data_IF_534129674308
#
_entry.id   IF_534129674308
#
_cell.length_a   1.000
_cell.length_b   1.000
_cell.length_c   1.000
_cell.angle_alpha   90.00
_cell.angle_beta   90.00
_cell.angle_gamma   90.00
#
_symmetry.space_group_name_H-M   'P 1'
#
loop_
_entity.id
_entity.type
_entity.pdbx_description
1 polymer ?
#
# COMPACT_ATOMS: atom_id res chain seq x y z
N UNK A 1 4.10 -27.47 -10.68
CA UNK A 1 4.98 -26.50 -10.21
C UNK A 1 4.98 -25.25 -9.74
N UNK A 2 4.71 -25.18 -8.96
CA UNK A 2 4.74 -23.35 -8.43
C UNK A 2 5.74 -22.52 -9.38
N UNK A 3 5.41 -21.66 -10.27
CA UNK A 3 5.88 -20.90 -11.20
C UNK A 3 5.77 -19.43 -10.55
N UNK A 4 6.81 -18.79 -10.32
CA UNK A 4 6.61 -17.33 -10.03
C UNK A 4 6.33 -16.98 -11.39
N UNK A 5 5.57 -16.33 -11.93
CA UNK A 5 5.34 -15.82 -13.43
C UNK A 5 5.16 -14.31 -13.14
N UNK A 6 6.37 -13.75 -13.42
CA UNK A 6 6.44 -12.37 -12.89
C UNK A 6 6.06 -11.57 -11.56
N UNK A 7 6.02 -12.97 -10.76
CA UNK A 7 6.23 -12.21 -9.42
C UNK A 7 4.43 -12.91 -8.29
N UNK A 8 3.81 -12.51 -9.35
CA UNK A 8 2.60 -13.35 -8.48
C UNK A 8 2.74 -15.36 -8.51
N UNK A 9 2.31 -15.91 -7.47
CA UNK A 9 1.97 -17.58 -7.09
C UNK A 9 1.22 -18.08 -7.55
N UNK A 10 1.30 -18.50 -8.27
CA UNK A 10 0.91 -19.61 -9.42
C UNK A 10 0.80 -20.83 -8.95
N UNK A 11 -0.09 -22.21 -8.88
CA UNK A 11 -0.29 -23.67 -8.02
C UNK A 11 -0.90 -24.11 -9.46
N UNK A 12 -0.95 -25.19 -10.28
CA UNK A 12 -1.36 -25.86 -11.44
C UNK A 12 -2.68 -25.09 -12.00
N UNK A 13 -1.92 -23.38 -12.52
CA UNK A 13 -3.04 -22.59 -13.40
C UNK A 13 -3.95 -21.92 -12.13
N UNK A 14 -3.89 -22.02 -11.08
CA UNK A 14 -4.82 -21.49 -10.21
C UNK A 14 -3.77 -20.40 -9.23
N UNK A 15 -4.08 -19.05 -9.31
CA UNK A 15 -3.88 -18.45 -7.99
C UNK A 15 -3.74 -18.87 -6.86
N UNK A 16 -2.22 -18.73 -5.95
CA UNK A 16 -2.75 -18.91 -4.54
C UNK A 16 -2.71 -17.73 -3.45
N UNK A 17 -3.45 -17.75 -2.70
CA UNK A 17 -3.46 -16.52 -1.58
C UNK A 17 -2.34 -16.54 -0.82
N UNK A 18 -1.64 -17.26 -0.02
CA UNK A 18 -0.18 -17.36 0.40
C UNK A 18 0.69 -18.17 0.35
N UNK A 19 1.88 -18.46 0.54
CA UNK A 19 2.73 -19.41 0.53
C UNK A 19 4.06 -19.24 1.64
N UNK A 20 3.83 -20.68 1.82
CA UNK A 20 4.63 -20.75 3.48
C UNK A 20 6.33 -21.36 3.24
N UNK A 21 7.05 -20.63 3.73
CA UNK A 21 8.84 -21.76 3.41
C UNK A 21 8.93 -21.63 4.76
N UNK A 22 9.71 -23.16 5.65
CA UNK A 22 10.06 -23.27 7.25
C UNK A 22 9.00 -22.77 7.25
N UNK A 23 7.56 -22.62 7.33
CA UNK A 23 6.99 -22.39 8.59
C UNK A 23 6.58 -20.72 8.81
N UNK A 24 7.20 -19.64 7.77
CA UNK A 24 7.05 -18.59 7.65
C UNK A 24 6.20 -18.25 6.15
N UNK A 25 5.45 -17.32 5.97
CA UNK A 25 4.79 -16.71 5.08
C UNK A 25 5.85 -15.79 3.91
N UNK A 26 6.09 -16.46 2.63
CA UNK A 26 6.65 -15.70 1.89
C UNK A 26 6.34 -15.09 1.46
N UNK A 27 4.62 -15.10 0.71
CA UNK A 27 3.95 -14.49 -0.54
C UNK A 27 2.83 -14.47 0.06
N UNK A 28 2.04 -13.64 0.10
CA UNK A 28 0.71 -13.31 0.20
C UNK A 28 -0.10 -12.75 -1.33
N UNK A 29 -1.41 -12.81 -1.43
CA UNK A 29 -1.68 -12.29 -3.03
C UNK A 29 -1.97 -10.53 -2.63
N UNK A 30 -1.44 -9.91 -3.67
CA UNK A 30 -1.40 -8.87 -3.51
C UNK A 30 -3.24 -8.06 -4.13
N UNK A 31 -3.85 -7.61 -3.66
CA UNK A 31 -5.32 -7.45 -3.48
C UNK A 31 -5.05 -5.78 -4.15
N UNK A 32 -4.10 -4.80 -4.62
CA UNK A 32 -4.08 -3.74 -4.93
C UNK A 32 -3.39 -4.32 -6.67
N UNK A 33 -4.65 -4.21 -7.66
CA UNK A 33 -4.84 -3.85 -8.98
C UNK A 33 -3.70 -2.97 -9.53
N UNK A 34 -3.08 -3.61 -10.55
CA UNK A 34 -2.49 -2.29 -11.29
C UNK A 34 -1.13 -1.70 -10.53
N UNK A 35 -1.56 -2.49 -9.35
CA UNK A 35 -0.13 -1.86 -8.19
C UNK A 35 1.62 -1.15 -9.44
N UNK A 36 1.75 -1.81 -10.24
CA UNK A 36 3.13 -1.09 -11.16
C UNK A 36 2.90 -0.01 -11.69
N UNK A 37 1.87 0.16 -12.14
CA UNK A 37 1.45 1.53 -13.34
C UNK A 37 0.74 2.22 -12.30
N UNK A 38 0.05 2.12 -11.16
CA UNK A 38 -0.81 2.58 -10.24
C UNK A 38 -1.84 3.43 -11.07
N UNK A 39 -2.37 2.31 -11.91
CA UNK A 39 -3.98 2.74 -12.95
C UNK A 39 -4.92 2.59 -11.45
N UNK A 40 -5.16 3.49 -11.22
CA UNK A 40 -6.47 3.55 -10.51
C UNK A 40 -6.95 5.07 -9.41
N UNK A 41 -7.98 4.96 -9.66
CA UNK A 41 -8.40 6.18 -8.84
C UNK A 41 -7.77 6.63 -7.38
N UNK A 42 -7.73 7.85 -7.21
CA UNK A 42 -7.17 8.43 -6.06
C UNK A 42 -7.26 10.16 -6.17
N UNK A 43 -7.68 10.64 -4.83
CA UNK A 43 -8.14 11.85 -4.42
C UNK A 43 -7.15 12.48 -3.52
N UNK A 44 -6.30 13.31 -4.30
CA UNK A 44 -5.54 14.22 -2.91
C UNK A 44 -6.65 14.75 -1.69
N UNK A 45 -5.82 15.08 -0.79
CA UNK A 45 -6.61 15.54 0.68
C UNK A 45 -6.03 16.80 0.95
N UNK A 46 -5.49 17.96 0.82
CA UNK A 46 -4.74 19.29 0.76
C UNK A 46 -3.40 19.05 0.35
N UNK A 47 -3.21 18.24 -0.39
CA UNK A 47 -1.91 18.23 -1.36
C UNK A 47 -1.97 18.04 -2.58
N UNK A 48 -1.11 18.43 -2.81
CA UNK A 48 -0.51 18.09 -4.73
C UNK A 48 0.35 16.43 -4.95
N UNK A 49 -0.79 15.96 -5.54
CA UNK A 49 -0.48 14.65 -5.99
C UNK A 49 -0.23 14.24 -7.31
N UNK A 50 0.83 14.30 -7.99
CA UNK A 50 1.00 13.61 -9.28
C UNK A 50 1.62 12.11 -9.34
N UNK A 51 1.15 11.56 -10.53
CA UNK A 51 1.76 10.29 -11.05
C UNK A 51 2.83 10.86 -11.87
N UNK A 52 4.35 9.87 -11.63
CA UNK A 52 5.25 9.83 -12.35
C UNK A 52 5.86 8.61 -12.57
N UNK A 53 6.94 8.89 -13.74
CA UNK A 53 7.40 7.25 -14.22
C UNK A 53 8.67 7.55 -13.37
N UNK A 54 8.46 6.33 -13.10
CA UNK A 54 9.53 5.40 -11.90
C UNK A 54 10.73 4.67 -12.99
N UNK A 55 9.85 4.00 -13.50
CA UNK A 55 11.32 3.67 -14.63
C UNK A 55 10.01 3.14 -15.99
N UNK A 56 10.11 2.25 -16.92
CA UNK A 56 9.77 2.16 -18.49
C UNK A 56 8.15 1.38 -18.23
N UNK A 57 8.24 0.99 -16.89
CA UNK A 57 6.98 -0.12 -16.56
C UNK A 57 6.12 0.14 -14.97
N UNK A 58 6.74 1.02 -14.45
CA UNK A 58 6.79 1.30 -13.26
C UNK A 58 6.33 3.09 -12.82
N UNK A 59 5.17 3.32 -12.11
CA UNK A 59 5.00 4.72 -11.92
C UNK A 59 5.06 4.58 -10.41
N UNK A 60 5.33 6.30 -9.96
CA UNK A 60 5.35 6.30 -8.14
C UNK A 60 4.08 7.45 -8.54
N UNK A 61 3.65 7.80 -7.37
CA UNK A 61 3.20 8.64 -6.60
C UNK A 61 3.94 10.18 -5.94
N UNK A 62 3.95 11.22 -6.40
CA UNK A 62 4.60 12.20 -5.86
C UNK A 62 3.62 13.00 -5.34
N UNK A 63 3.96 13.16 -4.16
CA UNK A 63 3.04 13.93 -3.24
C UNK A 63 3.64 14.91 -2.06
N UNK A 64 3.21 16.23 -2.45
CA UNK A 64 4.40 17.58 -1.98
C UNK A 64 2.97 18.57 -1.42
N UNK A 65 3.73 18.77 -0.45
CA UNK A 65 3.27 20.55 0.57
C UNK A 65 4.14 21.00 1.32
N UNK A 66 4.28 22.05 1.13
CA UNK A 66 4.88 23.02 1.84
C UNK A 66 4.86 22.47 3.69
N UNK A 67 5.79 22.47 4.46
CA UNK A 67 5.23 22.81 5.80
C UNK A 67 4.04 23.74 6.29
N UNK A 68 3.60 23.22 7.34
CA UNK A 68 2.04 23.99 7.82
C UNK A 68 1.61 23.26 8.71
N UNK A 69 1.15 24.34 9.94
CA UNK A 69 0.19 23.32 11.07
C UNK A 69 -0.96 22.42 10.45
N UNK A 70 -1.11 21.15 10.70
CA UNK A 70 -1.94 19.97 10.52
C UNK A 70 -1.39 18.90 10.10
N UNK A 71 -2.83 18.11 9.90
CA UNK A 71 -2.43 16.04 9.87
C UNK A 71 -3.03 16.52 8.46
N UNK A 72 -3.24 15.12 8.22
CA UNK A 72 -3.69 14.05 6.95
C UNK A 72 -3.63 14.39 5.81
N UNK A 73 -2.62 15.05 5.50
CA UNK A 73 -2.25 16.09 4.06
C UNK A 73 -1.73 14.71 3.75
N UNK A 74 -2.02 14.76 1.73
CA UNK A 74 -1.54 13.58 1.12
C UNK A 74 -2.59 13.00 0.14
N UNK A 75 -2.60 11.52 -0.04
CA UNK A 75 -3.95 11.15 -0.71
C UNK A 75 -5.25 9.87 -0.13
N UNK A 76 -6.07 9.82 -1.10
CA UNK A 76 -7.02 8.72 -0.44
C UNK A 76 -7.30 8.10 -1.44
N UNK A 77 -7.36 6.62 -1.28
CA UNK A 77 -8.53 5.73 -2.32
C UNK A 77 -9.54 5.08 -2.07
N UNK A 78 -10.66 6.39 -2.21
CA UNK A 78 -11.94 5.89 -1.68
C UNK A 78 -12.53 4.97 -1.67
N UNK A 79 -13.16 3.89 -0.93
CA UNK A 79 -13.25 2.45 -0.89
C UNK A 79 -12.75 1.25 -1.46
N UNK A 80 -11.45 1.55 -1.68
CA UNK A 80 -10.74 0.68 -2.59
C UNK A 80 -10.80 -0.57 -1.77
N UNK A 81 -10.59 -0.51 -0.97
CA UNK A 81 -9.88 -2.29 0.08
C UNK A 81 -11.58 -3.01 0.42
N UNK A 82 -12.84 -1.88 -0.45
CA UNK A 82 -14.39 -2.47 -0.69
C UNK A 82 -14.24 -3.82 -1.67
N UNK A 83 -15.24 -4.70 -0.81
CA UNK A 83 -15.07 -6.36 -1.16
C UNK A 83 -13.56 -6.73 -1.33
N UNK A 84 -12.42 -6.37 -1.46
CA UNK A 84 -11.66 -7.16 -1.35
C UNK A 84 -10.73 -7.93 -0.02
N UNK A 85 -10.92 -6.69 1.14
CA UNK A 85 -10.99 -7.24 2.53
C UNK A 85 -12.15 -7.70 2.90
N UNK A 86 -12.26 -8.79 3.64
CA UNK A 86 -13.68 -9.27 4.39
C UNK A 86 -13.81 -8.84 5.68
N UNK A 87 -15.47 -8.74 6.05
CA UNK A 87 -15.66 -8.01 7.32
C UNK A 87 -14.69 -9.09 8.21
N UNK A 88 -14.49 -8.32 9.33
CA UNK A 88 -14.05 -8.89 10.58
C UNK A 88 -12.68 -9.71 10.61
N UNK A 89 -11.79 -8.92 9.57
CA UNK A 89 -10.49 -9.48 9.35
C UNK A 89 -9.32 -8.75 9.16
N UNK A 90 -8.31 -9.20 9.38
CA UNK A 90 -6.71 -8.45 9.59
C UNK A 90 -6.41 -8.09 8.23
N UNK A 91 -5.66 -6.84 7.94
CA UNK A 91 -5.31 -6.28 6.66
C UNK A 91 -3.78 -6.07 7.23
N UNK A 92 -3.02 -6.08 5.87
CA UNK A 92 -1.40 -5.42 6.16
C UNK A 92 -1.75 -4.57 4.49
N UNK A 93 -1.01 -3.63 4.80
CA UNK A 93 -0.81 -2.34 3.39
C UNK A 93 0.92 -1.89 3.60
N UNK A 94 1.51 -2.13 2.84
CA UNK A 94 2.74 -2.19 2.50
C UNK A 94 3.16 -0.75 0.93
N UNK A 95 3.95 -0.17 0.84
CA UNK A 95 4.56 0.11 -0.10
C UNK A 95 5.89 0.79 -0.36
N UNK A 96 7.02 1.09 -1.36
CA UNK A 96 8.35 1.72 -0.80
C UNK A 96 7.87 2.91 -1.45
N UNK A 97 8.65 3.62 -0.01
CA UNK A 97 8.81 4.79 -0.01
C UNK A 97 9.76 5.50 0.25
N UNK A 98 9.99 6.76 -0.34
CA UNK A 98 11.24 7.94 -0.55
C UNK A 98 10.57 9.63 0.49
N UNK A 99 11.69 9.93 0.58
CA UNK A 99 11.11 11.41 0.78
C UNK A 99 11.22 11.78 2.03
N UNK A 100 10.68 13.41 2.21
CA UNK A 100 10.67 14.12 3.57
C UNK A 100 9.07 13.83 4.02
N UNK A 101 8.74 13.13 5.02
CA UNK A 101 6.96 13.27 5.74
C UNK A 101 6.99 12.42 6.74
N UNK A 102 6.51 13.35 7.41
CA UNK A 102 6.16 12.58 9.06
C UNK A 102 4.39 11.60 8.68
N UNK A 103 4.49 10.38 8.81
CA UNK A 103 3.40 9.66 8.73
C UNK A 103 2.59 9.69 9.66
N UNK A 104 0.87 10.10 9.91
CA UNK A 104 0.01 10.41 10.20
C UNK A 104 -0.86 9.05 10.20
N UNK A 105 -1.28 8.61 8.63
CA UNK A 105 -2.04 7.47 8.83
C UNK A 105 -1.68 6.74 7.19
N UNK A 106 -1.54 5.59 7.35
CA UNK A 106 -1.11 4.52 6.30
C UNK A 106 -2.21 3.50 6.12
N UNK A 107 -2.65 2.95 4.74
CA UNK A 107 -3.38 1.64 4.86
C UNK A 107 -4.85 1.96 5.03
N UNK A 108 -6.12 1.29 5.70
CA UNK A 108 -7.41 1.27 6.03
C UNK A 108 -7.29 2.11 7.13
N UNK A 109 -8.41 3.55 6.71
CA UNK A 109 -8.35 4.33 7.27
C UNK A 109 -9.38 4.45 8.52
N UNK A 110 -10.72 3.17 8.54
CA UNK A 110 -11.82 3.41 9.16
C UNK A 110 -11.28 1.95 9.82
N UNK A 111 -10.45 1.45 10.90
CA UNK A 111 -9.69 0.18 11.21
C UNK A 111 -8.95 0.36 12.63
N UNK A 112 -8.93 -0.77 13.17
CA UNK A 112 -7.43 -0.43 14.03
C UNK A 112 -6.28 -0.37 12.92
N UNK A 113 -5.45 0.13 13.83
CA UNK A 113 -4.07 0.15 13.15
C UNK A 113 -2.95 -0.29 14.39
N UNK A 114 -1.85 -0.58 14.11
CA UNK A 114 -0.83 -1.15 14.45
C UNK A 114 0.04 -0.13 14.23
N UNK A 115 1.45 0.49 15.15
CA UNK A 115 2.47 1.08 14.60
C UNK A 115 2.87 0.82 12.73
N UNK A 116 3.22 1.98 12.48
CA UNK A 116 4.04 1.91 11.32
C UNK A 116 5.33 1.22 10.85
N UNK A 117 5.53 -0.10 10.44
CA UNK A 117 6.80 -0.43 10.39
C UNK A 117 7.41 -0.10 9.35
N UNK A 118 8.95 0.40 9.21
CA UNK A 118 9.74 1.07 8.40
C UNK A 118 9.61 2.40 8.46
N UNK A 119 10.61 3.21 7.87
CA UNK A 119 10.82 4.66 8.00
C UNK A 119 10.75 5.31 6.60
N UNK A 120 10.21 6.84 7.01
CA UNK A 120 10.48 7.54 5.48
C UNK A 120 12.09 8.13 5.70
N UNK A 121 12.61 7.71 4.50
CA UNK A 121 13.77 8.48 4.28
C UNK A 121 14.86 9.15 2.84
N UNK A 122 15.80 9.21 2.81
CA UNK A 122 16.68 9.82 1.54
C UNK A 122 16.49 8.81 0.42
N UNK A 123 16.78 7.13 0.85
CA UNK A 123 16.53 6.39 0.06
C UNK A 123 15.25 5.55 -0.02
N UNK A 124 14.89 4.32 -1.05
CA UNK A 124 13.65 4.06 -0.96
C UNK A 124 14.14 3.02 0.14
N UNK A 125 12.85 2.40 1.11
CA UNK A 125 12.66 1.96 1.98
C UNK A 125 10.78 1.29 1.57
N UNK A 126 10.99 0.00 2.03
CA UNK A 126 9.62 -0.73 2.40
C UNK A 126 8.86 -0.25 3.62
N UNK A 127 7.89 0.49 3.77
CA UNK A 127 6.85 0.63 4.88
C UNK A 127 5.74 -0.32 4.82
N UNK A 128 5.23 -0.60 5.84
CA UNK A 128 3.71 -1.24 6.46
C UNK A 128 3.30 -1.06 7.22
N UNK A 129 1.79 -1.24 7.35
CA UNK A 129 0.90 -0.87 8.51
C UNK A 129 -0.21 -1.98 8.24
N UNK A 130 -0.37 -2.57 9.84
CA UNK A 130 -1.33 -3.72 9.64
C UNK A 130 -2.40 -2.78 10.29
N UNK A 131 -3.64 -4.24 10.77
CA UNK A 131 -4.46 -3.38 11.58
C UNK A 131 -5.78 -4.70 11.54
N UNK A 132 -6.74 -4.15 11.49
CA UNK A 132 -8.10 -5.24 12.11
C UNK A 132 -9.16 -4.56 11.48
N UNK A 133 -9.89 -4.70 10.84
CA UNK A 133 -11.36 -4.47 9.96
C UNK A 133 -12.29 -4.58 11.04
N UNK A 134 -13.67 -4.01 11.37
CA UNK A 134 -14.16 -4.83 12.27
C UNK A 134 -15.66 -4.44 12.23
N UNK A 135 -15.75 -3.56 10.85
CA UNK A 135 -17.20 -3.60 10.19
C UNK A 135 -17.08 -3.48 8.50
N UNK A 136 -18.32 -3.38 7.90
CA UNK A 136 -18.47 -3.84 6.82
C UNK A 136 -17.98 -2.24 5.76
N UNK A 137 -18.31 -0.88 6.43
CA UNK A 137 -19.16 0.37 5.82
C UNK A 137 -18.02 1.18 4.84
N UNK A 138 -16.82 0.98 5.42
CA UNK A 138 -15.65 1.97 4.57
C UNK A 138 -14.13 1.18 4.91
N UNK A 139 -13.68 1.06 3.95
CA UNK A 139 -12.34 0.30 3.51
C UNK A 139 -11.40 1.58 2.49
N UNK A 140 -11.35 2.50 2.89
CA UNK A 140 -10.98 3.18 1.98
C UNK A 140 -9.01 3.71 2.44
N UNK A 141 -8.00 3.21 1.83
CA UNK A 141 -7.04 3.33 1.87
C UNK A 141 -6.65 4.84 1.93
N UNK A 142 -5.99 5.65 2.57
CA UNK A 142 -4.80 6.58 3.17
C UNK A 142 -3.45 6.43 3.33
N UNK A 143 -2.98 7.43 2.66
CA UNK A 143 -1.41 7.80 2.69
C UNK A 143 -1.53 9.20 2.96
N UNK A 144 -1.39 9.19 4.50
CA UNK A 144 -1.38 10.58 5.01
C UNK A 144 -0.64 10.82 6.30
N UNK A 145 -0.01 12.35 5.95
CA UNK A 145 1.43 12.47 6.83
C UNK A 145 0.79 14.22 7.58
N UNK A 146 1.39 14.27 8.77
CA UNK A 146 1.79 15.06 9.37
C UNK A 146 2.44 16.10 8.45
N UNK A 147 2.36 17.53 8.48
CA UNK A 147 2.73 18.56 8.53
C UNK A 147 4.18 20.23 8.99
N UNK A 148 3.42 19.52 10.70
CA UNK A 148 3.70 20.73 11.05
C UNK A 148 4.67 20.46 11.69
N UNK A 149 5.90 19.73 11.84
CA UNK A 149 7.29 19.71 12.14
C UNK A 149 7.81 19.44 11.20
N UNK A 150 7.49 19.41 9.13
CA UNK A 150 8.14 18.73 8.28
C UNK A 150 7.58 19.83 6.90
N UNK A 151 8.16 19.59 5.81
CA UNK A 151 7.20 19.90 4.50
C UNK A 151 7.41 18.45 4.44
N UNK A 152 6.04 17.92 3.26
CA UNK A 152 5.73 16.34 2.65
C UNK A 152 6.33 16.85 1.36
N UNK A 153 7.21 15.85 1.01
CA UNK A 153 7.96 15.48 -0.12
C UNK A 153 7.84 14.00 -0.23
N UNK A 154 7.45 13.02 -0.37
CA UNK A 154 7.47 11.86 -0.89
C UNK A 154 7.46 11.49 -2.36
N UNK A 155 7.32 10.20 -2.43
CA UNK A 155 7.99 9.23 -3.47
C UNK A 155 6.94 8.10 -2.93
N UNK A 156 5.88 7.26 -3.60
CA UNK A 156 5.54 6.37 -2.96
C UNK A 156 5.28 5.58 -4.43
N UNK A 157 5.71 3.91 -4.48
CA UNK A 157 5.48 2.86 -5.21
C UNK A 157 5.31 1.96 -5.20
N UNK A 158 4.24 1.02 -5.66
CA UNK A 158 4.24 -0.58 -5.69
C UNK A 158 3.79 -1.12 -4.17
N UNK A 159 2.02 -0.44 -4.36
CA UNK A 159 1.23 -0.74 -3.08
C UNK A 159 1.24 -1.70 -3.02
N UNK A 160 1.23 -2.67 -2.00
CA UNK A 160 -0.10 -3.69 -1.98
C UNK A 160 -0.68 -3.92 -1.02
N UNK A 161 -1.43 -4.77 -0.89
CA UNK A 161 -2.95 -4.85 0.21
C UNK A 161 -2.74 -6.43 0.06
N UNK A 162 -3.18 -6.77 1.49
CA UNK A 162 -3.31 -8.32 1.91
C UNK A 162 -3.85 -8.28 2.82
N UNK A 163 -4.65 -9.61 2.58
CA UNK A 163 -5.11 -10.46 4.26
C UNK A 163 -4.50 -10.96 5.24
N UNK A 164 -4.85 -10.32 6.53
CA UNK A 164 -3.87 -10.83 7.41
C UNK A 164 -2.80 -9.18 7.87
N UNK A 165 -2.25 -10.10 9.09
CA UNK A 165 -1.79 -8.76 9.55
C UNK A 165 0.27 -9.29 9.48
N UNK A 166 0.10 -10.01 7.85
CA UNK A 166 1.92 -10.73 8.09
C UNK A 166 2.41 -9.73 6.64
N UNK A 167 2.62 -8.55 6.34
CA UNK A 167 3.25 -7.86 5.02
C UNK A 167 4.31 -9.18 4.32
N UNK A 168 4.38 -9.17 2.82
CA UNK A 168 5.00 -9.41 2.61
C UNK A 168 5.46 -8.72 1.49
N UNK A 169 6.68 -9.28 0.66
CA UNK A 169 7.58 -8.37 -0.46
C UNK A 169 6.71 -8.13 -1.27
N UNK A 170 6.68 -6.59 -2.19
CA UNK A 170 5.99 -6.54 -3.41
C UNK A 170 5.66 -7.82 -4.48
N UNK A 171 4.76 -7.73 -5.04
CA UNK A 171 4.05 -8.59 -6.22
C UNK A 171 3.23 -8.01 -6.79
N UNK A 172 3.16 -8.15 -8.26
CA UNK A 172 1.89 -7.73 -8.87
C UNK A 172 0.71 -8.66 -8.02
N UNK A 173 -0.60 -7.56 -8.54
CA UNK A 173 -2.15 -8.74 -8.00
C UNK A 173 -1.86 -10.19 -9.32
N UNK A 174 -2.29 -11.00 -8.98
CA UNK A 174 -2.00 -12.14 -9.81
C UNK A 174 -2.94 -11.68 -11.15
N UNK A 175 -3.87 -11.27 -10.50
CA UNK A 175 -5.07 -10.38 -11.72
C UNK A 175 -4.45 -9.86 -13.08
N UNK A 176 -3.33 -8.92 -12.62
CA UNK A 176 -2.53 -8.29 -13.40
C UNK A 176 -1.70 -8.93 -14.14
N UNK A 177 -1.19 -10.45 -14.33
CA UNK A 177 -0.04 -11.03 -15.11
C UNK A 177 -1.01 -12.73 -15.37
N UNK A 178 -2.13 -12.55 -15.41
CA UNK A 178 -2.63 -14.31 -15.90
C UNK A 178 -3.65 -13.56 -17.14
#
# INVERSE_FOLDING_TARGET
>A
MPTINGKACVVNGKTVDKVFSNGRQVYGRNLFLNSKALETTYHANRAKVTVEPFDDTTNMWHIAVPQGIGDNFGMYLWNYGKGKVPDNSDWSYSADIKGIGDIEKFGLEVSSRNPVVGTVGSEWSRISQTGQIGHPWQKTIVMYFDTTNSPLDVYIKLPKLEIGNTPTPWSPAPEDVM
#
